data_IF_997802999531
#
_entry.id   IF_997802999531
#
_cell.length_a   1.000
_cell.length_b   1.000
_cell.length_c   1.000
_cell.angle_alpha   90.00
_cell.angle_beta   90.00
_cell.angle_gamma   90.00
#
_symmetry.space_group_name_H-M   'P 1'
#
loop_
_entity.id
_entity.type
_entity.pdbx_description
1 polymer ?
#
# COMPACT_ATOMS: atom_id res chain seq x y z
N UNK A 1 3.32 -10.25 -35.17
CA UNK A 1 2.12 -10.37 -34.50
C UNK A 1 1.96 -10.96 -33.22
N UNK A 2 1.61 -10.10 -32.04
CA UNK A 2 1.62 -10.99 -30.74
C UNK A 2 0.21 -10.99 -30.92
N UNK A 3 -0.27 -12.56 -30.50
CA UNK A 3 -1.82 -12.99 -30.25
C UNK A 3 -2.41 -12.61 -28.82
N UNK A 4 -2.90 -12.13 -28.95
CA UNK A 4 -3.73 -11.10 -27.82
C UNK A 4 -4.89 -12.11 -27.35
N UNK A 5 -4.63 -13.18 -26.59
CA UNK A 5 -5.58 -13.65 -25.78
C UNK A 5 -6.40 -13.25 -24.81
N UNK A 6 -7.30 -12.56 -25.59
CA UNK A 6 -8.41 -11.91 -24.84
C UNK A 6 -8.87 -12.63 -23.11
N UNK A 7 -8.53 -13.15 -22.30
CA UNK A 7 -8.93 -13.33 -21.26
C UNK A 7 -9.56 -12.54 -20.29
N UNK A 8 -10.84 -12.08 -20.07
CA UNK A 8 -11.20 -10.72 -19.39
C UNK A 8 -10.81 -11.62 -17.49
N UNK A 9 -10.02 -11.05 -17.39
CA UNK A 9 -9.59 -11.10 -15.33
C UNK A 9 -11.06 -10.93 -14.81
N UNK A 10 -10.90 -12.08 -13.32
CA UNK A 10 -12.03 -11.92 -12.43
C UNK A 10 -11.47 -10.80 -12.10
N UNK A 11 -13.12 -9.78 -12.04
CA UNK A 11 -12.86 -8.63 -10.77
C UNK A 11 -13.60 -8.63 -9.79
N UNK A 12 -12.81 -8.69 -8.29
CA UNK A 12 -13.15 -8.54 -7.44
C UNK A 12 -13.71 -7.56 -6.58
N UNK A 13 -14.82 -6.94 -7.19
CA UNK A 13 -15.41 -5.43 -5.98
C UNK A 13 -15.39 -5.69 -4.59
N UNK A 14 -14.73 -4.73 -3.85
CA UNK A 14 -14.62 -4.75 -2.53
C UNK A 14 -14.26 -3.20 -1.98
N UNK A 15 -15.45 -2.66 -1.12
CA UNK A 15 -15.54 -1.35 -0.97
C UNK A 15 -14.68 -0.64 -2.06
N UNK A 16 -15.25 -0.15 -2.93
CA UNK A 16 -15.24 0.10 -4.27
C UNK A 16 -13.87 0.24 -4.66
N UNK A 17 -13.07 -0.72 -4.32
CA UNK A 17 -12.00 -1.29 -5.03
C UNK A 17 -12.26 -2.33 -6.08
N UNK A 18 -11.52 -2.49 -7.52
CA UNK A 18 -11.59 -3.20 -8.59
C UNK A 18 -10.43 -3.80 -8.38
N UNK A 19 -9.92 -5.34 -7.43
CA UNK A 19 -9.19 -5.83 -7.22
C UNK A 19 -9.05 -7.43 -8.65
N UNK A 20 -8.25 -7.12 -9.00
CA UNK A 20 -7.98 -8.06 -10.06
C UNK A 20 -6.57 -9.06 -9.73
N UNK A 21 -6.55 -10.35 -9.76
CA UNK A 21 -5.41 -11.07 -9.48
C UNK A 21 -3.99 -10.99 -10.66
N UNK A 22 -3.33 -10.48 -10.45
CA UNK A 22 -1.75 -9.95 -10.88
C UNK A 22 -0.64 -10.68 -10.78
N UNK A 23 0.33 -10.66 -11.93
CA UNK A 23 1.47 -10.66 -11.35
C UNK A 23 2.29 -10.05 -11.24
N UNK A 24 2.87 -10.23 -9.99
CA UNK A 24 3.89 -8.63 -9.66
C UNK A 24 5.13 -8.87 -10.15
N UNK A 25 6.04 -8.21 -10.58
CA UNK A 25 7.20 -8.32 -11.09
C UNK A 25 7.76 -7.98 -10.71
N UNK A 26 7.70 -7.26 -9.63
CA UNK A 26 8.40 -7.25 -8.32
C UNK A 26 8.32 -7.41 -7.19
N UNK A 27 9.59 -7.13 -6.13
CA UNK A 27 9.47 -7.48 -5.10
C UNK A 27 8.32 -6.47 -4.35
N UNK A 28 6.74 -6.99 -3.64
CA UNK A 28 5.92 -5.85 -3.30
C UNK A 28 5.34 -6.32 -2.28
N UNK A 29 4.89 -5.53 -1.35
CA UNK A 29 4.63 -5.54 0.30
C UNK A 29 3.13 -5.25 0.17
N UNK A 30 1.88 -6.14 0.67
CA UNK A 30 0.61 -5.81 1.06
C UNK A 30 0.68 -4.60 1.84
N UNK A 31 -0.71 -3.63 1.47
CA UNK A 31 -1.25 -2.40 1.83
C UNK A 31 -2.02 -2.75 3.28
N UNK A 32 -2.49 -3.83 3.44
CA UNK A 32 -3.28 -4.30 4.36
C UNK A 32 -1.99 -4.67 5.64
N UNK A 33 -1.57 -5.56 5.23
CA UNK A 33 -0.83 -6.38 6.73
C UNK A 33 0.46 -5.82 6.84
N UNK A 34 1.14 -5.31 5.89
CA UNK A 34 2.38 -4.68 5.47
C UNK A 34 3.45 -6.08 5.06
N UNK A 35 2.51 -7.09 5.39
CA UNK A 35 3.88 -8.39 4.85
C UNK A 35 4.05 -8.32 3.59
N UNK A 36 5.54 -9.13 3.34
CA UNK A 36 5.79 -9.49 1.41
C UNK A 36 4.98 -10.45 1.11
N UNK A 37 5.01 -10.08 -0.12
CA UNK A 37 4.05 -10.84 -1.34
C UNK A 37 5.51 -11.87 -1.74
N UNK A 38 5.18 -12.88 -1.88
CA UNK A 38 6.65 -13.86 -1.78
C UNK A 38 5.73 -15.27 -2.22
N UNK A 39 6.49 -15.91 -3.47
CA UNK A 39 6.07 -17.31 -4.26
C UNK A 39 5.76 -17.41 -5.60
N UNK A 40 5.52 -18.07 -6.53
CA UNK A 40 5.52 -18.21 -7.97
C UNK A 40 4.18 -18.47 -8.55
N UNK A 41 3.78 -17.53 -9.65
CA UNK A 41 2.84 -16.72 -10.01
C UNK A 41 2.01 -15.74 -9.97
N UNK A 42 0.51 -15.53 -10.12
CA UNK A 42 -0.47 -14.39 -9.99
C UNK A 42 -0.82 -14.32 -8.02
N UNK A 43 0.81 -13.48 -7.32
CA UNK A 43 0.43 -13.78 -6.21
C UNK A 43 -0.61 -13.17 -4.84
N UNK A 44 -0.90 -11.86 -5.91
CA UNK A 44 -1.31 -10.86 -5.37
C UNK A 44 -2.70 -10.21 -6.22
N UNK A 45 -3.69 -9.15 -5.36
CA UNK A 45 -4.78 -8.38 -5.93
C UNK A 45 -4.27 -7.35 -6.11
N UNK A 46 -4.27 -6.66 -7.47
CA UNK A 46 -4.45 -5.04 -7.57
C UNK A 46 -5.75 -4.42 -8.02
N UNK A 47 -5.80 -3.25 -7.42
CA UNK A 47 -6.87 -2.48 -7.43
C UNK A 47 -6.66 -2.03 -8.79
N UNK A 48 -7.83 -2.20 -9.83
CA UNK A 48 -7.56 -1.57 -11.16
C UNK A 48 -7.31 0.30 -11.24
N UNK A 49 -8.17 0.37 -9.73
CA UNK A 49 -8.45 2.29 -10.01
C UNK A 49 -7.07 3.27 -9.06
N UNK A 50 -6.77 2.22 -8.24
CA UNK A 50 -6.01 3.07 -7.55
C UNK A 50 -4.89 2.60 -7.04
N UNK A 51 -4.24 1.46 -7.54
CA UNK A 51 -2.89 0.21 -7.70
C UNK A 51 -2.71 -0.11 -6.64
N UNK A 52 -3.72 0.02 -5.51
CA UNK A 52 -3.32 -0.52 -4.16
C UNK A 52 -3.12 -2.42 -4.29
N UNK A 53 -2.27 -2.91 -3.69
CA UNK A 53 -2.00 -3.98 -3.71
C UNK A 53 -1.74 -4.98 -2.61
N UNK A 54 -2.84 -6.25 -2.44
CA UNK A 54 -2.81 -6.87 -1.37
C UNK A 54 -2.26 -8.74 -1.62
N UNK A 55 -2.22 -9.16 -0.64
CA UNK A 55 -2.23 -10.74 -0.57
C UNK A 55 -3.95 -10.83 -1.25
N UNK A 56 -4.06 -12.51 -1.43
CA UNK A 56 -5.12 -13.11 -2.07
C UNK A 56 -6.35 -13.62 -0.89
N UNK A 57 -5.46 -12.98 0.76
CA UNK A 57 -6.11 -13.21 1.84
C UNK A 57 -6.42 -11.97 2.52
N UNK A 58 -5.93 -11.05 2.05
CA UNK A 58 -5.97 -9.87 2.41
C UNK A 58 -6.98 -8.67 1.81
N UNK A 59 -7.47 -9.17 0.47
CA UNK A 59 -8.37 -8.33 -0.36
C UNK A 59 -9.33 -8.06 0.57
N UNK A 60 -9.80 -9.23 1.30
CA UNK A 60 -11.64 -9.24 1.68
C UNK A 60 -11.14 -8.39 3.11
N UNK A 61 -10.64 -8.09 3.75
CA UNK A 61 -10.11 -7.28 4.68
C UNK A 61 -10.04 -6.07 4.84
N UNK A 62 -9.75 -5.82 3.47
CA UNK A 62 -9.55 -4.19 3.02
C UNK A 62 -10.96 -3.35 3.45
N UNK A 63 -10.75 -2.62 4.99
CA UNK A 63 -11.54 -1.52 5.44
C UNK A 63 -12.02 -0.29 4.68
N UNK A 64 -10.25 0.20 3.86
CA UNK A 64 -10.33 1.72 3.50
C UNK A 64 -11.06 1.52 2.01
N UNK A 65 -11.92 2.40 1.88
CA UNK A 65 -12.58 2.66 0.32
C UNK A 65 -11.67 3.01 -0.65
N UNK A 66 -12.02 2.93 -1.15
CA UNK A 66 -10.98 3.47 -3.05
C UNK A 66 -11.65 4.69 -3.08
N UNK A 67 -10.46 5.38 -3.06
CA UNK A 67 -10.36 6.86 -3.31
C UNK A 67 -11.09 7.52 -4.84
N UNK A 68 -10.27 6.62 -5.84
CA UNK A 68 -10.72 6.82 -7.08
C UNK A 68 -12.64 6.66 -7.41
N UNK A 69 -12.66 5.55 -7.00
CA UNK A 69 -14.62 5.02 -7.03
C UNK A 69 -15.16 5.98 -6.65
N UNK A 70 -15.15 6.65 -5.39
CA UNK A 70 -16.27 7.62 -4.95
C UNK A 70 -16.19 8.92 -6.06
N UNK A 71 -15.91 8.99 -7.29
CA UNK A 71 -16.20 9.68 -8.26
C UNK A 71 -17.09 9.41 -9.50
N UNK A 72 -17.51 8.21 -9.58
CA UNK A 72 -18.43 7.47 -10.51
C UNK A 72 -19.74 7.23 -9.54
N UNK A 73 -19.98 7.72 -8.55
CA UNK A 73 -20.92 8.13 -8.29
C UNK A 73 -21.33 10.13 -8.54
N UNK A 74 -22.17 10.67 -9.13
CA UNK A 74 -22.79 11.76 -8.69
C UNK A 74 -21.66 13.14 -9.35
N UNK A 75 -21.84 13.03 -11.24
CA UNK A 75 -22.64 14.25 -11.66
C UNK A 75 -23.38 15.16 -10.88
N UNK A 76 -23.92 14.67 -9.89
CA UNK A 76 -25.35 15.48 -9.57
C UNK A 76 -25.10 15.53 -7.68
N UNK A 77 -24.21 15.51 -7.30
CA UNK A 77 -23.10 16.00 -6.15
C UNK A 77 -22.27 16.33 -5.39
N UNK A 78 -22.41 17.76 -6.39
CA UNK A 78 -20.98 18.56 -5.82
C UNK A 78 -21.47 19.60 -4.59
N UNK A 79 -22.57 18.95 -4.17
CA UNK A 79 -23.23 20.05 -2.76
C UNK A 79 -23.20 19.06 -1.50
N UNK A 80 -23.09 17.88 -1.51
CA UNK A 80 -23.51 16.90 -0.17
C UNK A 80 -22.50 16.35 0.72
N UNK A 81 -20.97 16.54 0.60
CA UNK A 81 -19.98 15.77 1.47
C UNK A 81 -18.76 16.10 2.11
N UNK A 82 -19.06 17.78 2.08
CA UNK A 82 -18.39 19.26 3.19
C UNK A 82 -19.15 18.81 4.76
N UNK A 83 -19.52 17.90 5.00
CA UNK A 83 -19.12 17.56 6.74
C UNK A 83 -17.67 17.29 7.14
N UNK A 84 -17.25 18.68 7.52
CA UNK A 84 -15.64 19.32 7.81
C UNK A 84 -15.91 18.43 9.05
N UNK A 85 -16.13 16.97 9.40
CA UNK A 85 -14.87 16.95 11.10
C UNK A 85 -13.60 17.47 10.53
N UNK A 86 -13.64 17.97 11.39
CA UNK A 86 -12.72 19.47 11.68
C UNK A 86 -11.23 18.83 12.46
N UNK A 87 -10.96 17.61 11.95
CA UNK A 87 -10.23 16.83 12.28
C UNK A 87 -9.02 16.21 11.04
N UNK A 88 -9.51 16.02 10.12
CA UNK A 88 -9.01 15.65 8.96
C UNK A 88 -7.81 16.50 8.78
N UNK A 89 -6.81 16.32 9.27
CA UNK A 89 -5.53 16.93 9.20
C UNK A 89 -4.87 15.99 7.60
N UNK A 90 -5.09 16.67 6.70
CA UNK A 90 -3.94 16.27 5.34
C UNK A 90 -2.78 16.16 5.55
N UNK A 91 -1.97 14.96 4.40
CA UNK A 91 -1.15 14.52 4.99
C UNK A 91 0.04 15.82 3.80
N UNK A 92 0.96 16.23 5.09
CA UNK A 92 1.87 17.38 4.61
C UNK A 92 2.84 16.70 3.36
N UNK A 93 3.00 16.41 2.06
CA UNK A 93 3.59 15.74 1.33
C UNK A 93 4.96 16.79 0.73
N UNK A 94 6.52 16.38 1.16
CA UNK A 94 7.41 17.16 0.47
C UNK A 94 8.26 15.87 -0.33
N UNK A 95 8.81 16.58 -1.47
CA UNK A 95 9.52 16.38 -2.53
C UNK A 95 10.94 15.64 -1.72
N UNK A 96 11.56 14.57 -1.85
CA UNK A 96 12.82 13.51 -0.59
C UNK A 96 13.40 12.39 -2.01
N UNK A 97 14.52 12.92 -2.13
CA UNK A 97 15.52 11.69 -2.43
C UNK A 97 16.19 10.70 -1.53
N UNK A 98 15.23 9.75 -2.10
CA UNK A 98 15.42 8.55 -1.34
C UNK A 98 16.93 7.47 -1.46
N UNK A 99 18.17 7.46 -0.79
CA UNK A 99 19.75 7.38 -0.72
C UNK A 99 19.57 5.84 -0.74
N UNK A 100 18.70 5.06 -0.01
CA UNK A 100 18.23 3.86 0.09
C UNK A 100 16.72 3.52 -0.77
N UNK A 101 16.55 2.03 -0.91
CA UNK A 101 15.86 1.43 -1.73
C UNK A 101 14.96 1.32 -0.74
N UNK A 102 13.65 2.35 -1.13
CA UNK A 102 12.35 2.67 -0.42
C UNK A 102 10.66 2.44 -0.89
N UNK A 103 9.94 1.54 -0.45
CA UNK A 103 8.69 0.98 -1.30
C UNK A 103 7.87 2.08 -0.28
N UNK A 104 6.77 2.07 -1.47
CA UNK A 104 5.84 3.22 -1.23
C UNK A 104 4.82 2.90 -0.12
N UNK A 105 4.37 2.96 0.38
CA UNK A 105 3.33 2.95 1.76
C UNK A 105 2.13 2.27 0.81
N UNK A 106 2.03 3.22 -0.06
CA UNK A 106 0.82 3.09 -0.79
C UNK A 106 0.15 1.62 -1.82
N UNK A 107 1.22 1.59 -2.74
CA UNK A 107 1.37 0.55 -3.82
C UNK A 107 1.94 -0.51 -3.07
N UNK A 108 3.02 -0.25 -2.20
CA UNK A 108 3.73 -0.88 -1.93
C UNK A 108 5.08 -1.66 -3.14
N UNK A 109 5.18 -0.49 -4.13
CA UNK A 109 6.49 -1.09 -4.79
C UNK A 109 7.58 -0.27 -4.65
N UNK A 110 9.03 -0.47 -5.50
CA UNK A 110 9.79 0.25 -4.96
C UNK A 110 9.56 1.70 -5.51
N UNK A 111 10.48 2.63 -4.83
CA UNK A 111 10.31 4.10 -5.36
C UNK A 111 11.92 4.23 -6.13
N UNK A 112 12.02 3.85 -7.52
CA UNK A 112 13.11 4.02 -8.15
C UNK A 112 13.50 5.18 -8.84
N UNK A 113 14.56 5.41 -8.99
CA UNK A 113 15.30 7.02 -9.52
C UNK A 113 16.61 7.17 -8.86
N UNK A 114 17.12 8.18 -9.38
CA UNK A 114 18.16 8.50 -8.88
C UNK A 114 17.84 10.20 -8.08
N UNK A 115 17.08 10.95 -8.50
CA UNK A 115 16.59 12.54 -7.47
C UNK A 115 15.29 12.71 -7.54
N UNK A 116 14.63 13.00 -6.39
CA UNK A 116 13.24 13.23 -6.12
C UNK A 116 12.21 12.12 -6.67
N UNK A 117 13.06 10.69 -6.38
CA UNK A 117 11.97 9.84 -6.55
C UNK A 117 10.61 9.83 -6.21
N UNK A 118 9.70 10.29 -5.23
CA UNK A 118 9.31 10.42 -4.41
C UNK A 118 9.09 11.74 -3.27
N UNK A 119 8.26 11.06 -2.53
CA UNK A 119 7.03 12.13 -1.48
C UNK A 119 7.33 11.63 -0.04
N UNK A 120 7.93 12.06 0.49
CA UNK A 120 7.51 12.14 2.29
C UNK A 120 6.18 12.68 3.00
N UNK A 121 5.51 12.51 3.84
CA UNK A 121 5.15 13.39 4.50
C UNK A 121 5.91 13.88 6.04
N UNK A 122 5.89 15.32 6.03
CA UNK A 122 6.49 16.09 7.23
C UNK A 122 5.94 15.15 8.79
N UNK A 123 4.42 15.06 8.61
CA UNK A 123 4.25 14.42 9.83
C UNK A 123 3.85 13.14 10.23
N UNK A 124 3.39 12.19 9.70
CA UNK A 124 3.60 10.79 9.65
C UNK A 124 4.41 9.90 9.05
N UNK A 125 5.72 10.72 8.50
CA UNK A 125 6.93 10.24 7.70
C UNK A 125 6.44 8.84 6.60
N UNK A 126 5.38 9.02 6.39
CA UNK A 126 5.07 7.72 4.88
C UNK A 126 5.71 7.75 3.52
N UNK A 127 6.56 7.67 2.93
CA UNK A 127 6.96 7.22 1.83
C UNK A 127 6.00 6.83 0.40
N UNK A 128 5.60 8.01 -0.20
CA UNK A 128 5.03 7.10 -1.81
C UNK A 128 5.43 7.68 -3.09
N UNK A 129 5.26 7.01 -3.78
CA UNK A 129 5.78 7.98 -5.10
C UNK A 129 4.70 9.05 -5.43
N UNK A 130 5.42 10.01 -6.14
CA UNK A 130 4.71 11.17 -6.70
C UNK A 130 2.76 11.01 -7.28
N UNK A 131 2.80 9.95 -8.37
CA UNK A 131 1.27 9.10 -8.86
C UNK A 131 0.84 8.64 -7.74
N UNK A 132 1.43 8.22 -6.64
CA UNK A 132 0.28 7.73 -5.40
C UNK A 132 -0.23 8.87 -4.58
N UNK A 133 0.29 9.87 -4.58
CA UNK A 133 0.04 11.02 -3.89
C UNK A 133 -1.68 11.69 -3.83
N UNK A 134 -2.15 11.40 -5.01
CA UNK A 134 -3.74 11.75 -4.92
C UNK A 134 -4.64 10.50 -4.70
N UNK A 135 -4.09 9.23 -4.21
CA UNK A 135 -4.74 8.36 -4.16
C UNK A 135 -5.02 7.57 -2.40
N UNK A 136 -3.49 8.50 -1.86
CA UNK A 136 -3.62 8.33 -0.15
C UNK A 136 -4.56 8.95 0.19
N UNK A 137 -5.86 8.42 0.90
CA UNK A 137 -6.52 9.49 2.16
C UNK A 137 -5.85 10.36 3.26
N UNK A 138 -6.69 11.34 3.21
CA UNK A 138 -6.38 12.49 4.56
C UNK A 138 -6.42 12.24 5.90
N UNK A 139 -6.05 11.12 6.39
CA UNK A 139 -5.47 10.70 7.98
C UNK A 139 -4.10 10.85 7.84
N UNK A 140 -3.90 11.98 8.24
CA UNK A 140 -2.01 11.96 9.03
C UNK A 140 -2.16 11.62 10.30
N UNK A 141 -1.31 11.34 10.56
CA UNK A 141 -0.90 11.04 12.25
C UNK A 141 -0.31 9.67 12.61
N UNK A 142 -1.27 8.44 12.20
CA UNK A 142 -0.76 7.49 12.47
C UNK A 142 0.63 6.85 11.78
N UNK A 143 1.34 6.83 12.59
CA UNK A 143 2.90 6.04 12.40
C UNK A 143 2.77 4.76 11.49
N UNK A 144 2.34 5.16 10.18
CA UNK A 144 2.78 3.93 9.03
C UNK A 144 4.37 3.05 9.65
N UNK A 145 3.78 1.85 9.42
CA UNK A 145 4.60 1.02 9.85
C UNK A 145 6.11 0.63 9.02
N UNK A 146 7.25 0.74 10.17
CA UNK A 146 8.35 0.97 9.09
C UNK A 146 8.95 -0.46 8.15
N UNK A 147 8.16 0.09 7.17
CA UNK A 147 8.39 -1.24 5.57
C UNK A 147 10.26 -1.21 5.25
N UNK A 148 10.47 -0.10 5.77
CA UNK A 148 12.25 -0.21 5.48
C UNK A 148 13.20 -1.56 6.15
N UNK A 149 12.63 -2.24 7.24
CA UNK A 149 13.37 -2.73 7.67
C UNK A 149 13.41 -4.56 7.17
N UNK A 150 12.14 -4.97 6.81
CA UNK A 150 11.40 -5.40 6.80
C UNK A 150 12.42 -6.80 5.34
N UNK A 151 12.79 -5.86 4.57
CA UNK A 151 13.40 -6.26 3.15
C UNK A 151 15.23 -6.75 3.66
N UNK A 152 15.79 -6.01 4.79
CA UNK A 152 17.01 -6.69 4.79
C UNK A 152 16.67 -7.61 6.23
N UNK A 153 16.00 -7.98 6.87
CA UNK A 153 15.64 -9.64 7.47
C UNK A 153 15.34 -10.54 6.29
N UNK A 154 14.74 -10.44 5.57
CA UNK A 154 14.07 -11.43 4.71
C UNK A 154 15.24 -12.41 3.68
N UNK A 155 16.11 -11.47 3.02
CA UNK A 155 17.34 -11.75 2.37
C UNK A 155 18.04 -13.00 3.10
N UNK A 156 18.42 -12.59 4.63
CA UNK A 156 19.57 -13.12 5.46
C UNK A 156 18.75 -14.58 6.04
N UNK A 157 17.34 -15.24 5.88
CA UNK A 157 16.91 -16.56 6.22
C UNK A 157 16.61 -17.48 5.44
N UNK A 158 17.90 -17.98 5.09
CA UNK A 158 17.71 -19.13 4.26
C UNK A 158 17.50 -20.30 5.48
N UNK A 159 15.99 -20.25 5.64
CA UNK A 159 14.76 -21.04 6.45
C UNK A 159 14.87 -20.52 8.14
N UNK A 160 14.04 -19.81 8.27
CA UNK A 160 12.77 -20.38 9.31
C UNK A 160 11.23 -20.18 9.37
N UNK A 161 10.67 -21.41 9.72
CA UNK A 161 9.25 -20.57 9.53
C UNK A 161 8.88 -19.45 10.53
N UNK A 162 7.34 -18.93 9.91
CA UNK A 162 7.09 -17.58 10.53
C UNK A 162 6.68 -17.35 11.69
N UNK A 163 7.09 -16.06 12.58
CA UNK A 163 7.05 -16.02 13.69
C UNK A 163 5.24 -16.30 14.24
N UNK A 164 4.99 -17.33 15.13
CA UNK A 164 4.40 -17.33 16.63
C UNK A 164 5.09 -16.73 17.66
N UNK A 165 4.30 -15.97 18.15
CA UNK A 165 4.27 -15.52 19.82
C UNK A 165 5.01 -14.51 20.27
N UNK A 166 4.33 -13.46 20.72
CA UNK A 166 4.23 -13.27 22.17
C UNK A 166 5.70 -13.64 23.36
N UNK A 167 5.50 -12.29 24.10
CA UNK A 167 6.12 -11.95 25.37
C UNK A 167 7.33 -11.74 25.17
N UNK A 168 7.61 -10.41 25.83
CA UNK A 168 8.93 -9.50 26.41
C UNK A 168 8.51 -9.20 28.04
N UNK A 169 8.72 -9.41 28.91
CA UNK A 169 8.89 -8.50 30.19
C UNK A 169 9.61 -9.21 31.06
N UNK A 170 10.97 -9.31 31.07
CA UNK A 170 11.77 -9.93 32.02
C UNK A 170 11.92 -8.21 32.41
N UNK A 171 11.53 -7.73 33.56
CA UNK A 171 12.64 -6.80 34.64
C UNK A 171 12.46 -7.65 35.93
N UNK A 172 13.81 -8.03 36.33
CA UNK A 172 14.78 -8.05 37.56
C UNK A 172 15.93 -7.33 37.74
N UNK A 173 15.72 -5.95 38.77
CA UNK A 173 16.83 -5.44 39.03
C UNK A 173 16.15 -4.73 40.68
N UNK A 174 17.03 -5.24 41.49
CA UNK A 174 17.20 -4.65 42.86
C UNK A 174 16.70 -5.83 43.90
#
# INVERSE_FOLDING_TARGET
MPCTTSTNPRVHPINGHRFVATLLRQPTFCSHCNGFIFGIGKQGYQCQDCRMVVHKRCHQSVTINCPTNQHLVDDSAAAAAAVVDDHQQPHHFQPKTFTTPTYCNHCGSLIYGCINQGVRCNGCQMHIHHRCRKNVGDYCGMAGGDRQQQFAQCMTCSGHQGPQMIAAANISVA
#
